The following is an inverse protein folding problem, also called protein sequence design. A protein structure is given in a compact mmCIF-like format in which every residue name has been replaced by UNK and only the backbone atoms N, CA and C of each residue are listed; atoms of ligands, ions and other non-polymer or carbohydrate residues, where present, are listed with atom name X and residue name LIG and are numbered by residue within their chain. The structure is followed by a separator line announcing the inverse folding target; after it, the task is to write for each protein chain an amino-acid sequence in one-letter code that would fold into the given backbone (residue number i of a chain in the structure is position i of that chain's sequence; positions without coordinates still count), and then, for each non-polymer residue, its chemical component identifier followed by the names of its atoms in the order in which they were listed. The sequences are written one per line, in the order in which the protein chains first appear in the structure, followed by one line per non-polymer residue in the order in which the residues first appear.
data_IF_434630680440
#
_entry.id   IF_434630680440
#
_cell.length_a   1.000
_cell.length_b   1.000
_cell.length_c   1.000
_cell.angle_alpha   90.00
_cell.angle_beta   90.00
_cell.angle_gamma   90.00
#
_symmetry.space_group_name_H-M   'P 1'
#
loop_
_entity.id
_entity.type
_entity.pdbx_description
1 polymer ?
#
# COMPACT_ATOMS: atom_id res chain seq x y z
N UNK A 1 19.72 22.02 5.36
CA UNK A 1 18.42 21.52 3.73
C UNK A 1 17.28 21.12 4.82
N UNK A 2 16.31 21.35 4.07
CA UNK A 2 15.13 21.00 4.82
C UNK A 2 14.02 20.56 3.33
N UNK A 3 13.34 19.23 3.78
CA UNK A 3 12.88 18.82 3.01
C UNK A 3 11.45 18.30 3.33
N UNK A 4 10.64 18.39 2.11
CA UNK A 4 9.15 16.99 2.70
C UNK A 4 9.13 16.24 1.49
N UNK A 5 8.93 15.21 1.69
CA UNK A 5 8.53 14.03 0.37
C UNK A 5 7.24 13.40 1.07
N UNK A 6 5.94 13.16 0.58
CA UNK A 6 4.71 12.97 1.36
C UNK A 6 3.93 12.29 0.61
N UNK A 7 3.59 11.06 0.23
CA UNK A 7 2.52 10.31 -0.46
C UNK A 7 1.45 10.03 0.74
N UNK A 8 0.28 10.33 0.46
CA UNK A 8 -1.15 10.18 0.53
C UNK A 8 -1.74 8.91 -0.24
N UNK A 9 -2.19 7.75 0.11
CA UNK A 9 -2.70 6.22 -0.52
C UNK A 9 -3.60 6.35 0.50
N UNK A 10 -5.25 6.01 -0.55
CA UNK A 10 -6.13 5.24 0.38
C UNK A 10 -6.56 3.96 -1.09
N UNK A 11 -6.87 3.16 -0.70
CA UNK A 11 -7.02 1.55 -1.47
C UNK A 11 -7.74 0.62 -0.73
N UNK A 12 -7.20 -0.73 -1.53
CA UNK A 12 -7.61 -1.86 -0.81
C UNK A 12 -5.75 -2.71 -0.82
N UNK A 13 -5.85 -3.46 0.08
CA UNK A 13 -4.84 -4.38 0.46
C UNK A 13 -4.91 -5.57 -0.80
N UNK A 14 -3.93 -5.54 -1.71
CA UNK A 14 -3.71 -6.63 -2.75
C UNK A 14 -3.04 -8.12 -2.52
N UNK A 15 -2.54 -8.14 -1.56
CA UNK A 15 -1.56 -9.79 -1.29
C UNK A 15 -1.67 -9.15 0.37
N UNK A 16 -1.53 -10.71 0.81
CA UNK A 16 -1.50 -10.58 2.27
C UNK A 16 -0.07 -10.10 2.62
N UNK A 17 -0.24 -9.51 3.76
CA UNK A 17 1.62 -8.63 4.47
C UNK A 17 2.47 -9.91 4.42
N UNK A 18 3.21 -9.75 4.08
CA UNK A 18 4.71 -10.35 4.63
C UNK A 18 5.46 -9.48 5.32
N UNK A 19 5.93 -10.17 6.64
CA UNK A 19 7.07 -9.85 7.84
C UNK A 19 8.28 -10.46 7.35
N UNK A 20 9.19 -9.85 7.38
CA UNK A 20 10.64 -10.53 7.39
C UNK A 20 11.16 -9.68 8.35
N UNK A 21 12.28 -9.89 8.63
CA UNK A 21 13.77 -9.66 9.61
C UNK A 21 14.94 -9.12 8.67
N UNK A 22 15.60 -8.21 8.91
CA UNK A 22 16.81 -7.39 8.63
C UNK A 22 17.55 -8.34 9.22
N UNK A 23 18.86 -8.23 8.33
CA UNK A 23 19.94 -8.83 8.87
C UNK A 23 20.22 -8.19 10.50
N UNK A 24 19.75 -6.97 11.04
CA UNK A 24 20.27 -6.33 12.20
C UNK A 24 18.88 -6.91 12.79
N UNK A 25 18.05 -7.84 12.49
CA UNK A 25 17.07 -8.21 13.40
C UNK A 25 15.53 -7.32 13.46
N UNK A 26 15.65 -6.56 12.81
CA UNK A 26 14.38 -5.22 12.45
C UNK A 26 13.50 -5.82 11.73
N UNK A 27 11.58 -6.04 12.18
CA UNK A 27 11.10 -6.62 11.27
C UNK A 27 10.50 -5.17 10.50
N UNK A 28 9.97 -5.68 9.01
CA UNK A 28 9.72 -5.50 8.11
C UNK A 28 8.90 -5.77 7.67
N UNK A 29 7.62 -5.23 7.18
CA UNK A 29 6.32 -5.82 6.64
C UNK A 29 5.90 -5.00 4.78
N UNK A 30 5.35 -5.93 4.35
CA UNK A 30 5.56 -5.43 3.14
C UNK A 30 4.33 -6.14 2.28
N UNK A 31 3.37 -5.19 1.88
CA UNK A 31 2.45 -5.33 1.14
C UNK A 31 1.87 -4.45 -0.06
N UNK A 32 1.23 -4.92 -0.86
CA UNK A 32 0.33 -4.05 -2.43
C UNK A 32 -0.63 -3.73 -1.76
N UNK A 33 -0.77 -2.28 -2.23
CA UNK A 33 -2.43 -1.89 -2.30
C UNK A 33 -2.92 -1.01 -3.62
N UNK A 34 -3.38 -1.89 -4.02
CA UNK A 34 -4.50 -1.11 -5.28
C UNK A 34 -5.53 0.27 -4.94
N UNK A 35 -4.95 0.68 -6.35
CA UNK A 35 -5.76 2.33 -5.53
C UNK A 35 -6.63 2.52 -7.11
N UNK A 36 -7.83 2.59 -7.24
CA UNK A 36 -8.49 2.61 -8.36
C UNK A 36 -9.00 3.95 -8.85
N UNK A 37 -9.42 4.41 -9.93
CA UNK A 37 -9.83 5.64 -10.45
C UNK A 37 -10.53 5.38 -11.48
N UNK A 38 -11.64 5.82 -11.47
CA UNK A 38 -12.38 5.95 -12.76
C UNK A 38 -12.76 7.27 -12.93
N UNK A 39 -12.92 7.17 -14.68
CA UNK A 39 -13.17 8.77 -14.70
C UNK A 39 -13.52 8.45 -16.57
N UNK A 40 -14.62 9.33 -16.84
CA UNK A 40 -14.88 9.76 -17.65
C UNK A 40 -13.84 10.28 -19.44
N UNK A 41 -14.20 9.25 -20.40
CA UNK A 41 -13.23 9.44 -21.17
C UNK A 41 -13.93 10.49 -22.40
N UNK A 42 -13.20 11.15 -23.26
CA UNK A 42 -13.84 12.28 -23.86
C UNK A 42 -14.99 12.12 -24.98
N UNK A 43 -14.72 10.68 -25.34
CA UNK A 43 -16.36 9.95 -26.10
C UNK A 43 -17.47 10.22 -25.10
N UNK A 44 -17.00 10.08 -24.32
CA UNK A 44 -18.15 9.68 -23.22
C UNK A 44 -18.14 8.16 -22.36
N UNK A 45 -17.09 7.47 -22.55
CA UNK A 45 -17.18 6.41 -21.85
C UNK A 45 -16.67 6.46 -20.78
N UNK A 46 -16.96 5.53 -19.96
CA UNK A 46 -16.96 5.34 -18.20
C UNK A 46 -15.38 4.32 -18.04
N UNK A 47 -14.12 4.88 -17.63
CA UNK A 47 -13.22 3.73 -17.81
C UNK A 47 -12.10 3.98 -16.25
N UNK A 48 -12.11 2.38 -15.71
CA UNK A 48 -11.14 2.86 -14.64
C UNK A 48 -9.51 2.28 -14.89
N UNK A 49 -9.27 2.96 -14.18
CA UNK A 49 -7.52 2.36 -14.26
C UNK A 49 -7.03 2.11 -12.57
N UNK A 50 -6.40 1.03 -11.98
CA UNK A 50 -5.59 0.57 -11.31
C UNK A 50 -4.22 1.08 -11.14
N UNK A 51 -4.34 1.61 -10.59
CA UNK A 51 -2.50 1.73 -9.65
C UNK A 51 -1.81 0.81 -8.50
N UNK A 52 -1.25 0.52 -8.53
CA UNK A 52 -0.32 -0.94 -7.80
C UNK A 52 0.90 0.00 -7.49
N UNK A 53 0.77 -0.08 -5.81
CA UNK A 53 2.02 0.03 -4.93
C UNK A 53 2.48 -0.30 -4.13
N UNK A 54 3.90 -0.99 -3.79
CA UNK A 54 4.49 -1.22 -2.67
C UNK A 54 4.27 -0.79 -1.54
N UNK A 55 4.00 -0.81 -0.50
CA UNK A 55 4.20 -0.17 0.60
C UNK A 55 4.88 -1.18 1.55
N UNK A 56 5.76 -0.65 2.33
CA UNK A 56 6.87 -1.02 3.11
C UNK A 56 6.82 -0.59 4.61
N UNK A 57 6.73 -1.25 5.67
CA UNK A 57 6.29 -1.18 7.13
C UNK A 57 7.46 -1.18 7.65
N UNK A 58 7.94 -0.55 8.33
CA UNK A 58 8.91 -1.25 9.59
C UNK A 58 8.92 -0.59 11.14
N UNK A 59 9.82 -1.96 11.63
CA UNK A 59 9.30 -2.26 13.29
C UNK A 59 7.98 -2.32 13.68
N UNK A 60 7.77 -1.35 14.50
CA UNK A 60 6.20 -1.88 15.52
C UNK A 60 4.84 -1.78 14.41
N UNK A 61 5.11 -0.76 13.55
CA UNK A 61 4.00 -0.34 12.19
C UNK A 61 4.76 -1.74 11.61
N UNK A 62 5.19 -2.53 11.00
CA UNK A 62 5.21 -3.80 10.48
C UNK A 62 4.71 -4.43 11.15
N UNK A 63 5.00 -4.82 12.63
CA UNK A 63 4.23 -5.86 13.43
C UNK A 63 3.02 -5.75 13.59
N UNK A 64 2.16 -4.21 13.55
CA UNK A 64 0.78 -4.12 13.33
C UNK A 64 -0.12 -4.59 12.10
N UNK A 65 1.09 -3.63 10.79
CA UNK A 65 0.75 -4.49 9.55
C UNK A 65 0.34 -5.98 9.26
N UNK A 66 1.35 -6.63 9.50
CA UNK A 66 1.41 -8.07 9.48
C UNK A 66 0.20 -8.90 10.39
N UNK A 67 -0.54 -8.31 11.79
CA UNK A 67 -1.60 -8.60 12.85
C UNK A 67 -2.75 -8.48 12.68
N UNK A 68 -2.73 -7.21 11.68
CA UNK A 68 -4.10 -6.63 11.61
C UNK A 68 -4.62 -6.25 9.89
N UNK A 69 -3.57 -6.21 9.02
CA UNK A 69 -4.16 -6.11 7.67
C UNK A 69 -4.30 -7.68 7.27
N UNK A 70 -5.03 -7.46 6.70
CA UNK A 70 -5.37 -9.21 5.05
C UNK A 70 -5.91 -8.29 3.71
N UNK A 71 -5.60 -9.28 3.21
CA UNK A 71 -5.81 -9.11 1.17
C UNK A 71 -7.57 -8.60 1.29
N UNK A 72 -7.87 -7.73 0.50
CA UNK A 72 -9.02 -7.07 -0.06
C UNK A 72 -9.34 -6.15 1.22
N UNK A 73 -8.38 -6.05 2.60
CA UNK A 73 -8.91 -4.68 3.51
C UNK A 73 -8.78 -3.12 2.58
N UNK A 74 -9.62 -2.44 2.67
CA UNK A 74 -9.45 -1.36 2.82
C UNK A 74 -8.54 0.02 3.37
N UNK A 75 -7.51 0.10 3.15
CA UNK A 75 -6.68 1.26 3.59
C UNK A 75 -6.49 2.75 3.04
#
# INVERSE_FOLDING_TARGET
MVSLNKIMLIGNVGTDPEMRFTPSGSPVTSFRVATNRSYTSANGERKQETEWFTVVAWKKQAESCNQFLTKGQRV
#
